data_IF_906981689411
#
_entry.id   IF_906981689411
#
_cell.length_a   1.000
_cell.length_b   1.000
_cell.length_c   1.000
_cell.angle_alpha   90.00
_cell.angle_beta   90.00
_cell.angle_gamma   90.00
#
_symmetry.space_group_name_H-M   'P 1'
#
loop_
_entity.id
_entity.type
_entity.pdbx_description
1 polymer ?
#
# COMPACT_ATOMS: atom_id res chain seq x y z
N UNK A 1 3.62 22.26 -6.16
CA UNK A 1 4.18 21.71 -5.24
C UNK A 1 2.74 20.92 -4.92
N UNK A 2 2.71 19.58 -4.99
CA UNK A 2 0.87 19.22 -4.92
C UNK A 2 1.17 19.58 -2.90
N UNK A 3 -0.55 19.81 -2.64
CA UNK A 3 -0.50 19.83 -1.08
C UNK A 3 -0.35 18.50 -0.74
N UNK A 4 -0.58 17.20 -1.47
CA UNK A 4 -1.37 16.28 -1.20
C UNK A 4 0.38 14.90 -1.18
N UNK A 5 0.33 14.84 0.59
CA UNK A 5 1.02 14.01 1.38
C UNK A 5 1.47 12.64 1.51
N UNK A 6 0.14 12.21 1.79
CA UNK A 6 -0.09 11.12 2.05
C UNK A 6 -1.63 10.68 2.18
N UNK A 7 -1.85 9.77 1.24
CA UNK A 7 -3.56 8.86 0.82
C UNK A 7 -3.70 7.37 2.00
N UNK A 8 -4.94 7.69 2.03
CA UNK A 8 -5.21 5.81 2.89
C UNK A 8 -6.22 5.24 1.88
N UNK A 9 -5.73 4.17 1.66
CA UNK A 9 -6.02 3.18 0.97
C UNK A 9 -6.85 2.07 1.23
N UNK A 10 -7.78 1.56 0.72
CA UNK A 10 -8.46 0.50 1.53
C UNK A 10 -8.13 -0.80 -0.01
N UNK A 11 -7.41 -1.79 0.14
CA UNK A 11 -6.81 -2.61 -1.07
C UNK A 11 -7.17 -4.03 -0.77
N UNK A 12 -8.55 -5.11 -1.72
CA UNK A 12 -8.59 -5.60 -1.65
C UNK A 12 -8.03 -6.77 -2.49
N UNK A 13 -7.17 -7.65 -2.28
CA UNK A 13 -6.65 -9.28 -3.33
C UNK A 13 -7.55 -10.04 -2.53
N UNK A 14 -7.87 -10.85 -3.81
CA UNK A 14 -8.74 -12.17 -4.21
C UNK A 14 -7.71 -13.37 -3.55
N UNK A 15 -7.97 -14.07 -3.08
CA UNK A 15 -7.27 -15.29 -2.57
C UNK A 15 -8.29 -16.50 -3.60
N UNK A 16 -7.36 -17.38 -3.86
CA UNK A 16 -7.97 -19.18 -3.76
C UNK A 16 -7.72 -19.41 -2.75
N UNK A 17 -7.42 -19.67 -1.68
CA UNK A 17 -6.63 -19.51 -0.07
C UNK A 17 -6.15 -18.77 0.71
N UNK A 18 -7.48 -18.66 1.31
CA UNK A 18 -7.07 -17.37 2.32
C UNK A 18 -6.15 -17.29 3.64
N UNK A 19 -6.40 -18.89 4.35
CA UNK A 19 -5.88 -19.41 5.15
C UNK A 19 -4.69 -18.59 5.61
N UNK A 20 -3.36 -18.30 4.74
CA UNK A 20 -2.06 -18.12 5.09
C UNK A 20 -1.86 -16.90 4.88
N UNK A 21 -2.81 -15.69 3.90
CA UNK A 21 -2.81 -14.58 3.90
C UNK A 21 -2.13 -13.59 4.46
N UNK A 22 -3.30 -13.15 5.81
CA UNK A 22 -2.97 -12.39 6.60
C UNK A 22 -1.51 -12.31 7.19
N UNK A 23 -0.99 -13.55 7.74
CA UNK A 23 0.32 -14.06 8.36
C UNK A 23 1.50 -13.77 7.59
N UNK A 24 1.30 -14.02 6.15
CA UNK A 24 2.37 -13.82 4.98
C UNK A 24 2.55 -12.77 5.47
N UNK A 25 1.11 -11.91 4.77
CA UNK A 25 1.23 -10.28 4.82
C UNK A 25 2.10 -9.53 6.44
N UNK A 26 1.37 -9.91 7.54
CA UNK A 26 2.18 -9.81 8.47
C UNK A 26 3.85 -10.07 8.81
N UNK A 27 3.95 -11.06 8.44
CA UNK A 27 5.45 -11.51 8.20
C UNK A 27 6.07 -10.27 7.31
N UNK A 28 5.11 -10.23 5.95
CA UNK A 28 6.32 -9.16 4.91
C UNK A 28 6.58 -8.11 5.50
N UNK A 29 5.23 -7.59 6.52
CA UNK A 29 5.30 -6.03 7.09
C UNK A 29 6.28 -5.58 8.27
N UNK A 30 6.93 -7.28 8.54
CA UNK A 30 7.44 -6.99 10.03
C UNK A 30 8.61 -6.81 9.63
N UNK A 31 9.43 -7.13 8.17
CA UNK A 31 10.50 -6.96 7.35
C UNK A 31 11.10 -5.59 8.00
N UNK A 32 12.71 -5.29 7.77
CA UNK A 32 13.11 -3.97 8.09
C UNK A 32 12.94 -3.46 6.78
N UNK A 33 13.28 -3.96 5.51
CA UNK A 33 13.13 -3.28 4.88
C UNK A 33 12.00 -4.09 3.50
N UNK A 34 11.41 -3.40 2.33
CA UNK A 34 10.62 -4.24 1.53
C UNK A 34 11.23 -3.37 0.29
N UNK A 35 12.32 -4.37 -0.86
CA UNK A 35 12.49 -3.41 -1.61
C UNK A 35 12.12 -4.16 -2.84
N UNK A 36 11.53 -3.12 -3.82
CA UNK A 36 10.79 -3.51 -4.68
C UNK A 36 11.36 -2.97 -5.61
N UNK A 37 11.08 -3.21 -7.24
CA UNK A 37 11.73 -2.60 -8.01
C UNK A 37 10.28 -1.46 -8.78
N UNK A 38 11.07 -0.15 -8.79
CA UNK A 38 9.99 0.89 -9.28
C UNK A 38 9.91 1.07 -10.56
N UNK A 39 9.34 1.00 -11.57
CA UNK A 39 9.58 1.37 -13.13
C UNK A 39 9.08 2.68 -12.94
N UNK A 40 10.43 3.00 -13.65
CA UNK A 40 9.96 4.74 -13.88
C UNK A 40 9.92 5.22 -15.15
N UNK A 41 10.63 6.45 -15.81
CA UNK A 41 10.15 6.89 -17.50
C UNK A 41 11.64 6.80 -17.65
N UNK A 42 12.46 6.85 -16.72
CA UNK A 42 14.17 6.58 -17.26
C UNK A 42 14.82 5.08 -16.87
N UNK A 43 14.12 4.07 -16.74
CA UNK A 43 14.75 2.47 -15.88
C UNK A 43 13.67 1.95 -14.65
N UNK A 44 14.19 1.08 -14.50
CA UNK A 44 13.65 0.01 -13.64
C UNK A 44 14.61 0.56 -12.11
N UNK A 45 13.97 0.70 -11.10
CA UNK A 45 14.99 1.19 -9.82
C UNK A 45 15.11 0.34 -8.44
N UNK A 46 15.22 -0.43 -8.47
CA UNK A 46 15.39 -0.78 -6.28
C UNK A 46 14.95 0.22 -5.92
N UNK A 47 13.90 0.13 -5.01
CA UNK A 47 13.36 1.07 -3.71
C UNK A 47 12.94 0.27 -2.58
N UNK A 48 13.36 0.89 -1.66
CA UNK A 48 12.53 0.63 -0.33
C UNK A 48 11.58 1.35 0.01
N UNK A 49 10.44 0.56 -0.07
CA UNK A 49 8.90 1.03 0.24
C UNK A 49 8.42 1.11 1.55
N UNK A 50 9.41 0.52 2.19
CA UNK A 50 8.36 0.43 3.79
C UNK A 50 8.85 1.81 4.79
N UNK A 51 9.51 2.85 4.13
CA UNK A 51 9.28 4.13 4.09
C UNK A 51 8.13 4.96 4.16
N UNK A 52 7.73 4.69 2.99
CA UNK A 52 6.92 5.18 2.38
C UNK A 52 5.31 4.39 2.71
N UNK A 53 5.05 3.59 3.93
CA UNK A 53 3.99 3.02 4.65
C UNK A 53 3.67 3.45 5.87
N UNK A 54 3.20 4.87 5.68
CA UNK A 54 3.07 5.13 7.36
C UNK A 54 1.76 4.64 8.19
N UNK A 55 0.46 3.71 7.72
CA UNK A 55 0.35 3.05 8.81
C UNK A 55 -0.43 1.75 7.97
N UNK A 56 -0.61 0.52 8.68
CA UNK A 56 -0.91 -0.43 7.67
C UNK A 56 -1.96 -1.58 8.68
N UNK A 57 -2.91 -1.80 8.42
CA UNK A 57 -3.72 -3.02 8.89
C UNK A 57 -4.41 -3.97 7.62
N UNK A 58 -4.45 -5.28 8.26
CA UNK A 58 -4.86 -5.97 7.07
C UNK A 58 -5.98 -7.13 7.96
N UNK A 59 -6.77 -7.85 7.37
CA UNK A 59 -7.39 -8.70 7.41
C UNK A 59 -8.34 -9.53 6.64
N UNK A 60 -8.76 -10.74 6.96
CA UNK A 60 -9.23 -11.85 6.09
C UNK A 60 -10.85 -11.40 6.31
N UNK A 61 -11.68 -11.48 4.88
CA UNK A 61 -12.88 -11.54 4.90
C UNK A 61 -13.37 -12.45 3.66
N UNK A 62 -14.39 -13.31 3.50
CA UNK A 62 -14.77 -13.98 2.03
C UNK A 62 -13.80 -14.00 0.99
N UNK A 63 -12.52 -15.05 1.70
CA UNK A 63 -11.54 -14.95 0.95
C UNK A 63 -11.02 -13.56 -0.09
N UNK A 64 -11.44 -12.71 0.43
CA UNK A 64 -10.29 -11.55 0.09
C UNK A 64 -9.34 -11.05 1.39
N UNK A 65 -8.28 -10.55 0.88
CA UNK A 65 -7.43 -10.13 1.83
C UNK A 65 -7.42 -8.34 1.74
N UNK A 66 -7.86 -8.20 3.08
CA UNK A 66 -8.54 -6.84 3.02
C UNK A 66 -7.51 -5.89 3.66
N UNK A 67 -6.65 -4.73 2.73
CA UNK A 67 -5.62 -4.23 3.46
C UNK A 67 -6.16 -2.46 3.69
N UNK A 68 -6.20 -2.38 4.65
CA UNK A 68 -6.12 -1.03 4.63
C UNK A 68 -4.80 -0.26 5.15
N UNK A 69 -4.32 0.66 4.15
CA UNK A 69 -2.93 1.41 4.70
C UNK A 69 -2.89 2.73 4.35
N UNK A 70 -2.29 3.71 4.90
CA UNK A 70 -1.75 4.98 4.89
C UNK A 70 -0.36 4.70 4.18
N UNK A 71 -0.54 5.84 2.57
CA UNK A 71 0.92 5.66 1.94
C UNK A 71 1.44 7.11 1.43
N UNK A 72 2.37 6.77 1.56
CA UNK A 72 2.88 8.58 1.17
C UNK A 72 2.44 8.64 -0.58
N UNK A 73 1.99 9.78 -0.68
CA UNK A 73 1.72 10.01 -2.08
C UNK A 73 1.65 11.71 -2.81
N UNK A 74 3.21 12.37 -2.19
CA UNK A 74 3.56 13.55 -2.31
C UNK A 74 4.52 13.54 -3.18
N UNK A 75 4.64 14.69 -3.42
CA UNK A 75 5.41 15.24 -5.07
C UNK A 75 6.85 14.90 -4.89
N UNK A 76 7.30 14.40 -4.26
CA UNK A 76 8.71 14.10 -3.74
C UNK A 76 9.34 12.75 -3.18
N UNK A 77 7.89 12.00 -2.28
CA UNK A 77 8.03 10.60 -2.10
C UNK A 77 6.36 10.22 -2.21
N UNK A 78 6.45 8.83 -3.25
CA UNK A 78 5.30 8.72 -3.53
C UNK A 78 4.94 6.95 -3.57
N UNK A 79 4.23 6.31 -3.06
CA UNK A 79 4.22 4.58 -3.13
C UNK A 79 2.83 4.62 -3.98
N UNK A 80 2.88 4.16 -4.91
CA UNK A 80 1.81 3.22 -5.91
C UNK A 80 0.79 2.51 -5.04
N UNK A 81 -0.17 2.68 -4.78
CA UNK A 81 -1.09 1.49 -4.06
C UNK A 81 -0.97 0.16 -5.15
N UNK A 82 -1.16 -0.09 -6.06
CA UNK A 82 -1.35 -0.72 -7.39
C UNK A 82 0.40 -1.18 -6.71
N UNK A 83 1.38 -0.51 -6.74
CA UNK A 83 2.76 -1.53 -6.86
C UNK A 83 2.87 -2.36 -4.68
N UNK A 84 2.37 -1.91 -4.13
CA UNK A 84 1.92 -1.90 -3.10
C UNK A 84 1.56 -3.53 -2.98
N UNK A 85 0.06 -3.80 -3.52
CA UNK A 85 -0.35 -4.80 -4.02
C UNK A 85 0.26 -5.69 -4.85
N UNK A 86 0.89 -5.23 -5.99
CA UNK A 86 1.69 -6.03 -6.70
C UNK A 86 2.94 -6.78 -5.35
N UNK A 87 3.64 -6.38 -5.04
CA UNK A 87 4.69 -6.53 -3.76
C UNK A 87 3.93 -7.95 -2.78
N UNK A 88 2.33 -7.04 -2.27
CA UNK A 88 1.51 -8.28 -1.22
C UNK A 88 1.25 -9.73 -2.31
N UNK A 89 0.93 -9.64 -3.36
CA UNK A 89 1.01 -9.92 -4.20
C UNK A 89 2.32 -11.58 -4.62
N UNK A 90 3.03 -10.69 -5.20
CA UNK A 90 4.51 -11.38 -5.07
C UNK A 90 5.25 -11.77 -3.71
N UNK A 91 4.57 -11.90 -2.86
CA UNK A 91 5.44 -12.29 -1.47
C UNK A 91 4.17 -12.99 -0.33
N UNK A 92 3.04 -13.55 -1.24
CA UNK A 92 2.25 -14.41 -0.30
C UNK A 92 1.63 -15.67 -1.39
N UNK A 93 0.84 -16.56 -0.43
CA UNK A 93 0.85 -17.53 -1.06
C UNK A 93 -0.53 -17.91 -1.87
N UNK A 94 -1.37 -18.33 -2.94
CA UNK A 94 -2.44 -19.08 -3.01
C UNK A 94 -3.45 -17.88 -3.78
N UNK A 95 -3.05 -16.19 -3.96
CA UNK A 95 -3.27 -15.45 -5.02
C UNK A 95 -4.10 -15.54 -6.02
N UNK A 96 -5.34 -15.17 -5.88
CA UNK A 96 -5.86 -15.41 -7.19
C UNK A 96 -5.36 -13.97 -8.53
N UNK A 97 -4.57 -14.90 -9.12
CA UNK A 97 -4.16 -13.28 -10.87
C UNK A 97 -5.17 -13.24 -11.42
N UNK A 98 -6.50 -13.94 -12.02
CA UNK A 98 -7.36 -14.05 -12.55
C UNK A 98 -8.26 -12.56 -11.93
N UNK A 99 -8.04 -12.53 -11.02
CA UNK A 99 -9.12 -11.66 -10.02
C UNK A 99 -8.72 -9.98 -10.13
N UNK A 100 -9.17 -9.17 -10.45
CA UNK A 100 -8.42 -7.74 -9.92
C UNK A 100 -8.41 -7.24 -8.73
N UNK A 101 -7.52 -6.88 -8.51
CA UNK A 101 -7.27 -6.08 -7.48
C UNK A 101 -8.22 -4.72 -7.01
N UNK A 102 -9.11 -4.65 -5.93
CA UNK A 102 -9.81 -3.20 -5.94
C UNK A 102 -9.37 -2.29 -4.74
N UNK A 103 -9.02 -1.49 -5.34
CA UNK A 103 -8.32 -0.49 -4.95
C UNK A 103 -9.07 1.06 -4.78
N UNK A 104 -9.17 1.37 -3.62
CA UNK A 104 -10.25 2.40 -3.41
C UNK A 104 -9.18 3.59 -2.67
N UNK A 105 -8.99 4.72 -2.73
CA UNK A 105 -8.61 6.23 -2.03
C UNK A 105 -9.88 6.73 -1.01
N UNK A 106 -9.24 5.97 0.10
CA UNK A 106 -10.55 6.50 1.21
C UNK A 106 -10.33 8.39 1.89
N UNK A 107 -8.77 8.60 1.74
CA UNK A 107 -9.07 9.35 2.20
C UNK A 107 -7.46 10.21 1.92
N UNK A 108 -7.24 12.08 2.03
CA UNK A 108 -6.06 12.24 1.86
C UNK A 108 -5.68 12.96 2.92
N UNK A 109 -4.38 13.17 2.65
CA UNK A 109 -3.79 13.94 3.76
C UNK A 109 -2.25 15.02 3.34
N UNK A 110 -2.15 16.13 4.11
CA UNK A 110 -1.54 16.71 4.12
C UNK A 110 -0.26 17.15 5.22
N UNK A 111 0.44 16.93 5.27
CA UNK A 111 1.77 18.03 6.74
C UNK A 111 1.31 19.53 6.86
N UNK A 112 0.55 19.65 7.86
CA UNK A 112 0.88 20.55 8.86
C UNK A 112 1.88 20.77 9.57
N UNK A 113 2.88 21.15 9.58
CA UNK A 113 3.84 20.82 10.81
C UNK A 113 4.61 19.52 10.01
N UNK A 114 4.89 18.95 11.79
CA UNK A 114 5.09 17.28 11.66
C UNK A 114 3.66 16.65 11.85
N UNK A 115 2.33 17.21 11.50
CA UNK A 115 0.68 15.98 11.54
C UNK A 115 0.63 16.23 9.63
N UNK A 116 -0.26 15.03 9.84
CA UNK A 116 -0.89 14.50 8.91
C UNK A 116 -2.14 15.01 9.04
N UNK A 117 -2.68 15.79 8.49
CA UNK A 117 -3.94 16.49 8.90
C UNK A 117 -4.81 16.05 7.35
N UNK A 118 -6.56 15.84 7.57
CA UNK A 118 -6.88 15.17 6.17
C UNK A 118 -7.29 17.17 5.54
N UNK A 119 -7.09 17.02 4.23
CA UNK A 119 -7.44 17.96 3.38
C UNK A 119 -8.72 18.84 3.31
N UNK A 120 -9.73 18.37 4.11
CA UNK A 120 -11.10 19.18 4.15
C UNK A 120 -10.59 19.76 5.61
N UNK A 121 -9.46 19.81 6.29
CA UNK A 121 -9.43 20.39 7.55
C UNK A 121 -8.11 20.94 7.47
N UNK A 122 -7.27 20.97 6.51
CA UNK A 122 -6.73 21.87 6.19
C UNK A 122 -6.26 23.45 5.34
N UNK A 123 -7.53 23.76 5.03
CA UNK A 123 -7.87 24.95 4.24
C UNK A 123 -8.49 25.71 5.59
#
# INVERSE_FOLDING_TARGET
MALLDAANYTIKIRYNDISKAEEEVNALMAKKEIITIKRTKKGEKEADIKPFIKDFKCWTKDNYLIVNTTISCGSRENLSADLLANVIKENTSNVNEEAFVEIKRVEMYAYKGDTLVPLYKYI
#
